data_IF_495688814411
#
_entry.id   IF_495688814411
#
_cell.length_a   1.000
_cell.length_b   1.000
_cell.length_c   1.000
_cell.angle_alpha   90.00
_cell.angle_beta   90.00
_cell.angle_gamma   90.00
#
_symmetry.space_group_name_H-M   'P 1'
#
loop_
_entity.id
_entity.type
_entity.pdbx_description
1 polymer ?
#
# COMPACT_ATOMS: atom_id res chain seq x y z
N UNK A 1 -81.38 -10.44 10.86
CA UNK A 1 -80.40 -9.27 10.93
C UNK A 1 -79.13 -9.41 11.03
N UNK A 2 -78.36 -10.80 10.86
CA UNK A 2 -77.24 -11.01 10.82
C UNK A 2 -76.00 -11.10 9.89
N UNK A 3 -77.17 -11.70 8.49
CA UNK A 3 -76.13 -12.06 7.58
C UNK A 3 -75.41 -10.22 6.64
N UNK A 4 -76.40 -9.48 6.91
CA UNK A 4 -75.75 -8.13 6.73
C UNK A 4 -74.16 -7.53 7.53
N UNK A 5 -74.67 -8.03 8.67
CA UNK A 5 -73.11 -7.80 9.43
C UNK A 5 -72.16 -8.51 9.22
N UNK A 6 -72.34 -9.58 9.18
CA UNK A 6 -71.32 -10.54 8.15
C UNK A 6 -70.51 -9.92 7.18
N UNK A 7 -71.66 -9.50 5.74
CA UNK A 7 -71.10 -9.01 4.40
C UNK A 7 -70.56 -7.97 4.40
N UNK A 8 -71.12 -7.15 5.73
CA UNK A 8 -69.89 -5.56 5.85
C UNK A 8 -68.60 -6.05 6.34
N UNK A 9 -68.73 -7.29 7.87
CA UNK A 9 -67.26 -7.35 8.12
C UNK A 9 -66.53 -8.11 7.00
N UNK A 10 -66.96 -8.70 6.00
CA UNK A 10 -66.13 -9.17 4.90
C UNK A 10 -65.59 -8.57 3.55
N UNK A 11 -66.17 -7.14 3.82
CA UNK A 11 -66.11 -5.94 2.54
C UNK A 11 -65.17 -5.52 3.24
N UNK A 12 -65.05 -4.67 4.70
CA UNK A 12 -63.61 -3.94 5.34
C UNK A 12 -62.60 -5.07 5.10
N UNK A 13 -62.61 -6.16 5.84
CA UNK A 13 -61.68 -7.18 5.51
C UNK A 13 -61.07 -7.76 4.20
N UNK A 14 -61.76 -7.03 2.96
CA UNK A 14 -61.13 -7.14 1.35
C UNK A 14 -60.55 -6.07 1.30
N UNK A 15 -61.10 -4.89 1.83
CA UNK A 15 -60.46 -3.05 1.70
C UNK A 15 -58.84 -3.67 2.28
N UNK A 16 -59.31 -4.11 3.70
CA UNK A 16 -57.76 -4.05 4.03
C UNK A 16 -56.56 -5.03 3.82
N UNK A 17 -57.19 -6.11 2.79
CA UNK A 17 -56.27 -7.12 2.37
C UNK A 17 -55.71 -6.46 1.56
N UNK A 18 -56.08 -5.77 0.21
CA UNK A 18 -55.78 -4.88 -0.77
C UNK A 18 -55.15 -3.29 -0.37
N UNK A 19 -55.38 -3.42 0.97
CA UNK A 19 -54.28 -1.76 1.35
C UNK A 19 -53.15 -2.46 1.90
N UNK A 20 -53.12 -3.68 2.21
CA UNK A 20 -51.90 -4.98 2.60
C UNK A 20 -51.10 -5.57 1.42
N UNK A 21 -51.88 -5.58 0.13
CA UNK A 21 -50.69 -5.98 -0.57
C UNK A 21 -50.54 -5.25 -0.81
N UNK A 22 -48.77 -5.34 -0.63
CA UNK A 22 -47.87 -4.12 0.22
C UNK A 22 -47.13 -3.22 -1.39
N UNK A 23 -47.27 -1.96 -1.00
CA UNK A 23 -46.07 -1.34 -1.39
C UNK A 23 -44.56 -2.36 -0.98
N UNK A 24 -44.44 -3.72 -1.71
CA UNK A 24 -43.21 -4.23 -1.93
C UNK A 24 -42.66 -3.48 -3.27
N UNK A 25 -42.68 -2.07 -3.34
CA UNK A 25 -41.75 -1.82 -3.97
C UNK A 25 -40.39 -1.75 -3.44
N UNK A 26 -39.98 -3.25 -4.03
CA UNK A 26 -38.65 -3.83 -3.90
C UNK A 26 -38.14 -2.75 -5.02
N UNK A 27 -37.76 -1.77 -4.14
CA UNK A 27 -36.11 -1.45 -4.85
C UNK A 27 -35.60 -2.87 -4.56
N UNK A 28 -35.68 -3.95 -5.89
CA UNK A 28 -34.29 -4.31 -6.14
C UNK A 28 -33.48 -3.90 -6.01
N UNK A 29 -32.95 -3.82 -4.18
CA UNK A 29 -31.62 -3.92 -4.32
C UNK A 29 -31.44 -5.51 -5.13
N UNK A 30 -31.06 -5.14 -6.47
CA UNK A 30 -30.45 -6.36 -7.26
C UNK A 30 -28.96 -6.62 -6.03
N UNK A 31 -29.56 -7.55 -5.26
CA UNK A 31 -28.90 -8.34 -4.69
C UNK A 31 -27.16 -8.63 -5.58
N UNK A 32 -26.28 -7.92 -5.75
CA UNK A 32 -25.26 -8.05 -7.19
C UNK A 32 -24.97 -9.68 -6.32
N UNK A 33 -25.09 -10.41 -7.59
CA UNK A 33 -24.18 -11.80 -7.13
C UNK A 33 -22.73 -11.60 -6.87
N UNK A 34 -22.63 -12.12 -6.24
CA UNK A 34 -20.93 -12.07 -5.41
C UNK A 34 -19.99 -11.97 -6.52
N UNK A 35 -20.50 -11.97 -7.97
CA UNK A 35 -19.30 -12.28 -8.95
C UNK A 35 -19.27 -10.66 -9.22
N UNK A 36 -20.08 -9.63 -9.01
CA UNK A 36 -20.67 -8.16 -9.36
C UNK A 36 -19.50 -7.66 -8.31
N UNK A 37 -19.25 -7.70 -7.46
CA UNK A 37 -18.52 -7.55 -6.08
C UNK A 37 -16.71 -7.17 -6.55
N UNK A 38 -16.47 -6.43 -6.24
CA UNK A 38 -14.69 -5.79 -6.23
C UNK A 38 -14.00 -6.10 -4.64
N UNK A 39 -13.07 -7.12 -4.77
CA UNK A 39 -12.52 -6.82 -3.38
C UNK A 39 -11.30 -5.93 -3.87
N UNK A 40 -11.29 -4.72 -2.40
CA UNK A 40 -9.97 -4.10 -2.14
C UNK A 40 -9.81 -4.24 -0.73
N UNK A 41 -8.33 -4.32 -0.59
CA UNK A 41 -7.74 -5.04 0.57
C UNK A 41 -6.95 -3.30 1.06
N UNK A 42 -6.54 -3.12 2.03
CA UNK A 42 -5.92 -1.78 2.93
C UNK A 42 -5.36 -2.41 3.70
N UNK A 43 -3.75 -2.24 3.49
CA UNK A 43 -2.51 -2.50 4.75
C UNK A 43 -2.09 -1.34 5.52
N UNK A 44 -2.05 -0.94 6.87
CA UNK A 44 -0.93 -0.46 7.29
C UNK A 44 0.49 -0.59 7.04
N UNK A 45 1.39 -0.04 6.11
CA UNK A 45 2.69 0.00 5.69
C UNK A 45 3.34 0.74 7.05
N UNK A 46 4.54 0.32 7.41
CA UNK A 46 5.17 0.66 8.44
C UNK A 46 5.06 0.85 9.35
N UNK A 47 4.05 0.52 9.79
CA UNK A 47 3.61 0.12 11.56
C UNK A 47 2.75 -1.05 11.54
N UNK A 48 2.98 -0.77 13.38
CA UNK A 48 2.20 -2.34 13.79
C UNK A 48 1.19 -2.16 14.45
N UNK A 49 -0.09 -3.28 14.49
CA UNK A 49 -0.81 -2.96 15.70
C UNK A 49 -2.51 -2.57 14.76
N UNK A 50 -2.57 -2.65 13.58
CA UNK A 50 -3.44 -2.41 12.79
C UNK A 50 -3.86 -4.00 12.09
N UNK A 51 -4.81 -4.55 11.55
CA UNK A 51 -5.22 -5.40 10.97
C UNK A 51 -5.66 -5.04 9.43
N UNK A 52 -5.36 -5.50 8.32
CA UNK A 52 -5.88 -5.44 6.88
C UNK A 52 -7.44 -5.15 6.89
N UNK A 53 -7.35 -4.47 6.05
CA UNK A 53 -9.11 -4.78 5.86
C UNK A 53 -9.75 -4.84 4.75
N UNK A 54 -10.14 -5.61 4.13
CA UNK A 54 -10.67 -6.09 2.92
C UNK A 54 -12.05 -5.50 3.07
N UNK A 55 -12.72 -5.18 2.10
CA UNK A 55 -14.11 -4.38 1.54
C UNK A 55 -14.42 -4.94 0.05
N UNK A 56 -15.71 -5.39 0.59
CA UNK A 56 -16.70 -5.78 -1.15
C UNK A 56 -17.52 -4.40 -1.80
N UNK A 57 -16.74 -3.55 -2.50
CA UNK A 57 -17.28 -2.96 -3.31
C UNK A 57 -18.09 -3.35 -4.47
N UNK A 58 -19.10 -2.86 -4.88
CA UNK A 58 -20.22 -2.41 -5.84
C UNK A 58 -19.13 -1.78 -7.09
N UNK A 59 -19.63 -2.83 -8.29
CA UNK A 59 -18.84 -2.22 -9.87
C UNK A 59 -18.94 -0.46 -9.40
N UNK A 60 -20.23 0.38 -9.00
CA UNK A 60 -20.02 1.53 -9.38
C UNK A 60 -19.77 2.51 -8.02
N UNK A 61 -19.25 1.64 -6.89
CA UNK A 61 -18.38 1.83 -6.00
C UNK A 61 -16.96 2.26 -6.00
N UNK A 62 -16.51 0.84 -6.78
CA UNK A 62 -15.07 0.85 -7.24
C UNK A 62 -14.93 1.75 -8.30
N UNK A 63 -15.72 2.18 -9.55
CA UNK A 63 -15.27 3.24 -10.48
C UNK A 63 -15.23 4.82 -9.74
N UNK A 64 -16.43 4.85 -8.76
CA UNK A 64 -16.26 6.36 -8.33
C UNK A 64 -14.56 6.43 -7.47
N UNK A 65 -14.27 5.05 -6.62
CA UNK A 65 -12.74 5.20 -6.29
C UNK A 65 -11.75 5.27 -7.23
N UNK A 66 -11.60 4.57 -8.40
CA UNK A 66 -11.08 4.81 -9.53
C UNK A 66 -10.76 5.93 -10.37
N UNK A 67 -12.05 6.88 -10.41
CA UNK A 67 -12.07 8.11 -10.69
C UNK A 67 -11.39 8.94 -9.63
N UNK A 68 -11.98 9.02 -8.36
CA UNK A 68 -11.24 9.76 -7.35
C UNK A 68 -9.56 9.32 -6.86
N UNK A 69 -9.07 8.56 -7.74
CA UNK A 69 -8.02 8.33 -7.71
C UNK A 69 -6.74 9.30 -8.59
N UNK A 70 -7.83 9.55 -9.91
CA UNK A 70 -7.42 10.13 -11.10
C UNK A 70 -7.21 11.48 -10.26
N UNK A 71 -8.12 11.73 -9.82
CA UNK A 71 -8.23 13.31 -9.40
C UNK A 71 -7.61 13.59 -8.80
N UNK A 72 -7.51 12.58 -7.67
CA UNK A 72 -6.25 12.56 -6.23
C UNK A 72 -4.80 12.88 -7.23
N UNK A 73 -4.81 12.03 -7.64
CA UNK A 73 -3.10 12.28 -9.05
C UNK A 73 -3.23 13.74 -9.10
N UNK A 74 -4.45 14.27 -10.59
CA UNK A 74 -4.47 15.30 -11.34
C UNK A 74 -3.89 16.72 -10.42
N UNK A 75 -4.89 16.64 -8.99
CA UNK A 75 -4.99 17.23 -7.86
C UNK A 75 -3.34 17.61 -7.43
N UNK A 76 -2.52 16.40 -6.98
CA UNK A 76 -1.06 16.48 -6.59
C UNK A 76 -0.57 16.94 -8.03
N UNK A 77 -0.51 16.99 -9.15
CA UNK A 77 0.27 17.17 -10.12
C UNK A 77 0.35 18.63 -10.32
N UNK A 78 -1.02 19.22 -9.46
CA UNK A 78 -1.16 21.00 -9.84
C UNK A 78 0.18 21.23 -8.04
N UNK A 79 0.49 20.90 -7.71
CA UNK A 79 1.14 21.27 -6.31
C UNK A 79 2.54 21.25 -6.56
N UNK A 80 3.12 23.03 -6.10
CA UNK A 80 4.31 23.21 -6.08
C UNK A 80 5.07 23.29 -5.13
N UNK A 81 4.73 22.95 -3.43
CA UNK A 81 5.42 22.77 -2.71
C UNK A 81 4.57 21.07 -1.91
N UNK A 82 5.72 21.47 -0.69
CA UNK A 82 5.59 20.32 0.54
C UNK A 82 3.94 21.05 1.01
N UNK A 83 3.96 22.07 1.33
CA UNK A 83 3.07 22.47 1.99
C UNK A 83 1.15 21.94 1.45
N UNK A 84 1.02 22.72 -0.21
CA UNK A 84 -0.14 22.58 -0.25
C UNK A 84 0.04 21.05 -0.46
N UNK A 85 0.73 20.00 -0.49
CA UNK A 85 0.52 18.59 -0.64
C UNK A 85 -0.16 17.91 0.60
N UNK A 86 0.06 18.59 1.41
CA UNK A 86 -0.67 18.14 3.06
C UNK A 86 -2.02 17.86 2.86
N UNK A 87 -2.92 19.06 2.95
CA UNK A 87 -4.41 18.87 2.39
C UNK A 87 -5.07 17.93 1.73
N UNK A 88 -4.02 17.69 0.45
CA UNK A 88 -4.58 16.62 -0.27
C UNK A 88 -4.52 15.00 -0.15
N UNK A 89 -3.15 14.94 0.61
CA UNK A 89 -2.76 13.94 1.68
C UNK A 89 -3.63 13.38 2.36
N UNK A 90 -4.36 14.47 3.65
CA UNK A 90 -4.63 14.42 4.88
C UNK A 90 -6.88 13.97 4.16
N UNK A 91 -7.26 14.30 3.25
CA UNK A 91 -8.12 14.37 2.22
C UNK A 91 -8.36 13.45 1.43
N UNK A 92 -7.23 12.77 0.80
CA UNK A 92 -7.40 10.99 0.23
C UNK A 92 -7.67 10.31 1.92
N UNK A 93 -6.84 10.42 2.70
CA UNK A 93 -7.12 9.52 3.82
C UNK A 93 -8.87 9.55 4.15
N UNK A 94 -9.60 10.70 4.56
CA UNK A 94 -11.07 10.82 4.57
C UNK A 94 -11.48 9.92 3.53
N UNK A 95 -11.44 10.23 2.18
CA UNK A 95 -12.24 9.55 1.35
C UNK A 95 -11.92 7.97 1.03
N UNK A 96 -10.71 7.68 1.51
CA UNK A 96 -10.57 6.27 1.75
C UNK A 96 -11.59 5.27 2.91
N UNK A 97 -11.35 6.54 3.94
CA UNK A 97 -12.58 6.06 5.26
C UNK A 97 -13.85 5.94 4.79
N UNK A 98 -14.20 6.13 3.59
CA UNK A 98 -15.82 6.90 3.21
C UNK A 98 -16.44 5.30 2.03
N UNK A 99 -15.17 4.50 1.83
CA UNK A 99 -15.23 3.36 1.42
C UNK A 99 -15.07 2.25 2.44
N UNK A 100 -14.72 2.63 3.57
CA UNK A 100 -14.37 1.96 4.79
C UNK A 100 -12.81 1.03 4.67
N UNK A 101 -12.19 1.54 3.90
CA UNK A 101 -10.93 1.16 3.37
C UNK A 101 -9.57 1.41 4.58
N UNK A 102 -10.04 2.17 5.23
CA UNK A 102 -9.32 2.35 6.53
C UNK A 102 -8.47 0.69 7.45
N UNK A 103 -7.23 0.50 7.51
CA UNK A 103 -7.07 -1.06 8.03
C UNK A 103 -7.50 -1.01 9.83
N UNK A 104 -7.84 -1.68 10.06
CA UNK A 104 -9.20 -2.26 11.03
C UNK A 104 -8.15 -1.83 12.78
N UNK A 105 -9.25 -0.99 13.27
CA UNK A 105 -8.54 -0.44 14.12
C UNK A 105 -7.79 0.97 14.50
N UNK A 106 -7.54 1.33 12.61
CA UNK A 106 -7.28 2.65 12.18
C UNK A 106 -8.20 3.86 12.72
N UNK A 107 -7.90 4.83 13.05
CA UNK A 107 -9.14 6.15 13.05
C UNK A 107 -9.06 7.03 11.54
N UNK A 108 -9.26 8.00 11.36
CA UNK A 108 -8.79 8.66 10.30
C UNK A 108 -7.98 9.60 10.46
N UNK A 109 -7.80 10.66 12.09
CA UNK A 109 -6.59 10.97 12.76
C UNK A 109 -5.50 10.58 12.33
N UNK A 110 -5.29 9.15 12.56
CA UNK A 110 -4.21 8.16 12.68
C UNK A 110 -3.89 8.23 11.55
N UNK A 111 -4.26 7.35 10.41
CA UNK A 111 -4.56 7.32 8.89
C UNK A 111 -3.76 8.60 8.14
N UNK A 112 -4.26 9.83 8.62
CA UNK A 112 -3.97 11.10 8.03
C UNK A 112 -2.29 11.12 8.48
N UNK A 113 -2.01 11.30 10.10
CA UNK A 113 -1.02 11.13 10.71
C UNK A 113 0.02 10.35 10.18
N UNK A 114 -0.49 9.15 9.49
CA UNK A 114 0.59 7.87 8.87
C UNK A 114 0.95 8.78 7.64
N UNK A 115 -0.17 8.60 7.16
CA UNK A 115 0.42 9.51 5.36
C UNK A 115 1.29 10.59 5.24
N UNK A 116 0.81 11.64 6.48
CA UNK A 116 2.06 12.82 5.78
C UNK A 116 3.12 12.48 6.72
N UNK A 117 3.81 11.25 7.44
CA UNK A 117 4.73 10.60 8.32
C UNK A 117 4.99 11.98 9.25
N UNK A 118 3.85 12.72 10.10
CA UNK A 118 4.03 13.16 11.38
C UNK A 118 4.58 12.26 12.84
N UNK A 119 4.52 10.79 12.05
CA UNK A 119 4.37 9.83 13.48
C UNK A 119 5.57 9.47 14.01
N UNK A 120 6.67 9.61 14.00
CA UNK A 120 7.59 10.03 14.88
C UNK A 120 8.86 10.03 14.42
N UNK A 121 9.35 10.20 13.34
CA UNK A 121 10.71 9.77 12.13
C UNK A 121 11.65 11.53 12.39
N UNK A 122 11.40 12.67 12.81
CA UNK A 122 11.73 13.78 12.67
C UNK A 122 11.52 14.83 13.57
N UNK A 123 11.02 14.37 14.59
CA UNK A 123 10.85 15.12 15.49
C UNK A 123 12.55 15.51 15.92
N UNK A 124 13.41 14.98 16.04
CA UNK A 124 14.48 15.21 15.87
C UNK A 124 15.84 15.62 15.24
N UNK A 125 15.51 16.98 15.31
CA UNK A 125 16.13 18.00 13.73
C UNK A 125 17.76 17.06 14.24
N UNK A 126 18.65 16.95 15.41
CA UNK A 126 19.88 16.58 14.90
C UNK A 126 19.87 15.12 14.22
N UNK A 127 18.97 14.59 14.33
CA UNK A 127 19.00 12.74 13.86
C UNK A 127 18.62 13.12 12.21
N UNK A 128 17.84 13.80 12.15
CA UNK A 128 17.61 14.47 10.90
C UNK A 128 18.55 15.25 9.80
N UNK A 129 19.30 15.99 10.44
CA UNK A 129 20.39 16.74 9.82
C UNK A 129 21.06 15.45 9.38
N UNK A 130 21.48 15.17 10.47
CA UNK A 130 22.86 13.43 10.08
C UNK A 130 22.41 12.98 9.16
N UNK A 131 21.18 12.41 9.31
CA UNK A 131 20.25 12.00 7.78
C UNK A 131 20.29 12.42 6.47
N UNK A 132 20.10 13.65 6.46
CA UNK A 132 20.03 14.46 5.45
C UNK A 132 21.87 14.59 4.42
N UNK A 133 22.64 15.08 6.31
CA UNK A 133 24.32 15.28 5.16
C UNK A 133 24.56 13.64 4.73
N UNK A 134 24.49 13.01 5.60
CA UNK A 134 24.78 11.79 5.32
C UNK A 134 24.40 10.83 3.69
N UNK A 135 23.14 11.36 3.66
CA UNK A 135 22.30 11.51 2.52
C UNK A 135 22.57 12.10 0.92
N UNK A 136 22.60 13.16 1.43
CA UNK A 136 23.14 14.35 0.35
C UNK A 136 24.16 13.84 -0.37
N UNK A 137 25.56 12.91 0.11
CA UNK A 137 26.35 12.10 -1.25
C UNK A 137 25.61 11.27 -1.57
N UNK A 138 24.59 11.04 -1.80
CA UNK A 138 23.62 10.01 -2.17
C UNK A 138 22.44 10.53 -3.39
N UNK A 139 22.54 11.60 -3.33
CA UNK A 139 21.40 12.42 -4.03
C UNK A 139 21.99 12.52 -5.29
N UNK A 140 20.84 11.89 -6.64
CA UNK A 140 20.96 11.87 -7.97
C UNK A 140 20.03 12.41 -8.32
N UNK A 141 19.72 12.81 -9.33
CA UNK A 141 18.58 13.46 -10.08
C UNK A 141 17.53 12.50 -10.09
N UNK A 142 17.32 11.49 -9.48
CA UNK A 142 16.31 10.13 -9.19
C UNK A 142 16.20 10.07 -8.19
N UNK A 143 17.01 10.68 -7.13
CA UNK A 143 16.38 10.51 -5.81
C UNK A 143 15.71 11.47 -5.24
N UNK A 144 15.00 11.36 -4.25
CA UNK A 144 14.28 11.94 -3.28
C UNK A 144 14.28 11.59 -1.92
N UNK A 145 14.36 12.61 -0.98
CA UNK A 145 14.25 12.33 0.50
C UNK A 145 13.67 13.23 1.43
N UNK A 146 12.79 12.32 2.42
CA UNK A 146 11.82 12.82 3.46
C UNK A 146 10.58 13.44 2.37
N UNK A 147 10.05 12.47 1.89
CA UNK A 147 9.20 12.67 0.68
C UNK A 147 7.60 12.27 0.82
N UNK A 148 6.69 12.95 1.29
CA UNK A 148 5.66 12.27 0.59
C UNK A 148 5.62 11.45 -0.39
N UNK A 149 5.04 10.35 -0.74
CA UNK A 149 4.89 9.34 -1.28
C UNK A 149 3.95 9.17 -2.15
N UNK A 150 3.55 8.87 -3.23
CA UNK A 150 2.26 8.44 -3.59
C UNK A 150 2.45 7.74 -5.17
N UNK A 151 1.70 6.55 -5.44
CA UNK A 151 1.57 6.25 -6.75
C UNK A 151 0.39 5.06 -6.64
N UNK A 152 0.70 4.74 -8.23
CA UNK A 152 0.02 3.04 -8.31
C UNK A 152 0.91 2.78 -9.29
N UNK A 153 0.67 0.90 -9.26
CA UNK A 153 1.67 0.42 -9.47
C UNK A 153 1.11 -0.97 -10.08
N UNK A 154 1.52 -1.76 -11.07
CA UNK A 154 1.06 -3.22 -10.78
C UNK A 154 2.07 -4.38 -10.91
N UNK A 155 3.27 -3.87 -10.56
CA UNK A 155 4.30 -4.97 -9.95
C UNK A 155 4.98 -4.44 -9.30
N UNK A 156 4.52 -4.51 -8.05
CA UNK A 156 5.47 -4.47 -6.69
C UNK A 156 5.00 -5.11 -5.38
N UNK A 157 6.07 -4.49 -4.70
CA UNK A 157 6.14 -5.39 -3.34
C UNK A 157 6.58 -4.79 -2.18
N UNK A 158 5.79 -4.94 -1.08
CA UNK A 158 6.14 -3.96 0.14
C UNK A 158 7.37 -5.29 1.03
N UNK A 159 8.26 -5.24 1.42
CA UNK A 159 9.43 -5.76 2.27
C UNK A 159 9.30 -5.10 3.48
N UNK A 160 8.56 -6.00 4.55
CA UNK A 160 8.70 -5.99 5.86
C UNK A 160 10.39 -6.01 6.48
N UNK A 161 10.53 -5.50 7.65
CA UNK A 161 11.84 -5.59 8.51
C UNK A 161 12.28 -6.99 8.25
N UNK A 162 11.26 -8.02 8.89
CA UNK A 162 11.61 -9.17 9.09
C UNK A 162 11.83 -10.08 7.62
N UNK A 163 11.18 -9.82 6.51
CA UNK A 163 11.79 -10.73 4.85
C UNK A 163 12.72 -9.52 4.65
N UNK A 164 13.12 -8.41 4.67
CA UNK A 164 14.29 -8.10 4.67
C UNK A 164 15.53 -8.50 5.59
N UNK A 165 15.44 -8.80 6.78
CA UNK A 165 16.35 -9.15 7.76
C UNK A 165 16.22 -11.20 7.27
N UNK A 166 15.20 -11.69 6.76
CA UNK A 166 15.77 -12.83 6.24
C UNK A 166 16.20 -12.98 4.70
N UNK A 167 16.27 -12.29 3.86
CA UNK A 167 16.84 -12.57 2.51
C UNK A 167 18.29 -11.72 2.48
N UNK A 168 18.63 -10.83 3.06
CA UNK A 168 19.54 -10.28 2.91
C UNK A 168 20.85 -11.21 3.29
N UNK A 169 21.23 -11.86 4.02
CA UNK A 169 21.85 -12.57 4.71
C UNK A 169 21.55 -13.74 4.22
N UNK A 170 20.69 -14.24 3.60
CA UNK A 170 20.19 -15.86 2.67
C UNK A 170 21.39 -14.95 1.32
N UNK A 171 20.82 -13.88 1.23
CA UNK A 171 21.39 -13.23 -0.47
C UNK A 171 23.43 -13.32 -0.37
N UNK A 172 23.60 -12.94 1.01
CA UNK A 172 24.83 -12.82 1.16
C UNK A 172 25.47 -14.41 1.76
N UNK A 173 25.07 -14.98 2.36
CA UNK A 173 25.15 -16.46 2.18
C UNK A 173 25.20 -17.58 0.81
N UNK A 174 24.29 -17.07 0.07
CA UNK A 174 24.34 -17.59 -1.23
C UNK A 174 25.57 -17.37 -1.46
N UNK A 175 26.38 -15.71 -1.66
CA UNK A 175 27.45 -15.66 -2.45
C UNK A 175 28.76 -15.95 -1.84
N UNK A 176 28.60 -16.19 -0.74
CA UNK A 176 29.36 -16.68 0.04
C UNK A 176 29.58 -18.20 0.12
N UNK A 177 28.69 -19.25 0.05
CA UNK A 177 28.71 -20.51 -0.42
C UNK A 177 28.96 -20.97 -1.50
N UNK A 178 28.55 -20.04 -2.97
CA UNK A 178 28.85 -20.05 -4.35
C UNK A 178 30.71 -20.23 -4.17
N UNK A 179 31.15 -19.21 -3.25
CA UNK A 179 32.49 -18.82 -3.26
C UNK A 179 33.58 -19.97 -2.58
N UNK A 180 32.59 -20.66 -1.26
CA UNK A 180 33.51 -21.61 -0.67
C UNK A 180 32.65 -22.84 -0.91
N UNK A 181 32.07 -23.33 -1.76
CA UNK A 181 31.46 -24.76 -2.34
C UNK A 181 32.58 -25.78 -2.77
N UNK A 182 33.56 -25.74 -2.31
CA UNK A 182 34.51 -26.54 -2.76
C UNK A 182 35.38 -27.07 -0.89
N UNK A 183 34.51 -25.89 -0.31
CA UNK A 183 35.42 -26.64 1.44
C UNK A 183 33.67 -26.53 2.60
N UNK A 184 33.95 -28.12 2.39
CA UNK A 184 32.51 -29.09 3.30
C UNK A 184 32.89 -27.93 4.79
N UNK A 185 33.21 -27.52 5.10
CA UNK A 185 33.14 -27.53 6.64
C UNK A 185 32.74 -25.58 6.87
N UNK A 186 33.43 -25.16 5.68
CA UNK A 186 32.92 -23.53 5.40
C UNK A 186 31.46 -23.74 5.30
N UNK A 187 31.20 -24.60 4.54
CA UNK A 187 29.67 -24.56 3.83
C UNK A 187 28.37 -24.85 4.98
N UNK A 188 29.14 -25.89 5.84
CA UNK A 188 27.77 -26.48 7.03
C UNK A 188 27.92 -25.29 8.26
N UNK A 189 28.81 -25.06 8.17
CA UNK A 189 29.03 -23.71 9.50
C UNK A 189 28.22 -22.04 8.86
N UNK A 190 28.26 -22.13 7.46
CA UNK A 190 27.42 -21.07 6.99
C UNK A 190 26.07 -21.15 7.34
N UNK A 191 25.82 -22.40 6.50
CA UNK A 191 24.04 -22.78 6.90
C UNK A 191 23.90 -22.73 8.28
N UNK A 192 24.50 -22.96 9.21
CA UNK A 192 23.75 -23.13 10.93
C UNK A 192 24.28 -21.77 11.07
N UNK A 193 24.64 -20.84 10.60
CA UNK A 193 24.95 -19.54 10.91
C UNK A 193 23.33 -18.91 10.43
N UNK A 194 22.97 -18.98 8.90
CA UNK A 194 21.94 -18.93 8.16
C UNK A 194 20.86 -19.33 9.42
N UNK A 195 20.59 -20.68 9.90
CA UNK A 195 19.27 -21.39 10.65
C UNK A 195 19.11 -19.85 11.95
N UNK A 196 20.64 -19.69 12.20
CA UNK A 196 20.53 -19.24 13.83
C UNK A 196 19.88 -16.87 13.18
N UNK A 197 20.29 -16.69 12.33
CA UNK A 197 20.13 -15.35 11.63
C UNK A 197 18.61 -15.54 11.72
N UNK A 198 17.93 -16.17 10.90
CA UNK A 198 16.32 -16.61 10.69
C UNK A 198 15.70 -16.46 11.91
N UNK A 199 16.42 -17.27 12.87
CA UNK A 199 15.69 -18.04 14.03
C UNK A 199 16.03 -16.20 15.24
N UNK A 200 16.91 -15.56 14.92
CA UNK A 200 17.22 -14.35 16.09
C UNK A 200 16.40 -13.08 15.26
N UNK A 201 16.18 -12.87 13.90
CA UNK A 201 15.33 -11.99 13.23
C UNK A 201 13.72 -12.39 13.39
N UNK A 202 13.51 -13.63 13.36
CA UNK A 202 11.92 -13.70 13.84
C UNK A 202 11.49 -13.36 15.04
N UNK A 203 12.33 -13.25 16.00
CA UNK A 203 11.88 -12.46 17.32
C UNK A 203 12.41 -11.21 17.52
N UNK A 204 12.86 -10.37 16.98
CA UNK A 204 12.73 -8.77 16.39
C UNK A 204 11.17 -7.96 16.85
N UNK A 205 11.24 -7.38 17.63
CA UNK A 205 9.50 -6.60 18.28
C UNK A 205 10.05 -5.25 17.37
N UNK A 206 11.08 -4.98 16.53
CA UNK A 206 11.24 -3.46 16.33
C UNK A 206 10.62 -3.39 14.77
N UNK A 207 8.72 -3.00 14.82
CA UNK A 207 8.19 -2.84 14.24
C UNK A 207 8.25 -1.52 12.84
N UNK A 208 9.37 -0.82 12.67
CA UNK A 208 9.27 0.32 11.85
C UNK A 208 10.48 -0.10 10.32
N UNK A 209 10.05 0.32 9.50
CA UNK A 209 10.21 0.18 8.24
C UNK A 209 9.94 -0.72 7.20
N UNK A 210 9.30 -0.42 6.06
CA UNK A 210 9.25 -1.13 5.17
C UNK A 210 9.59 -0.49 4.18
N UNK A 211 10.33 -1.73 2.75
CA UNK A 211 10.84 -1.52 1.78
C UNK A 211 9.75 -1.39 0.68
N UNK A 212 9.68 -0.48 -0.17
CA UNK A 212 8.83 -0.91 -1.17
C UNK A 212 9.94 -1.04 -2.64
N UNK A 213 9.81 -2.41 -2.79
CA UNK A 213 10.62 -2.69 -4.24
C UNK A 213 9.32 -2.30 -5.60
N UNK A 214 9.81 -2.49 -6.77
CA UNK A 214 9.12 -2.14 -7.81
C UNK A 214 10.40 -2.71 -8.99
N UNK A 215 9.15 -3.54 -9.65
CA UNK A 215 9.92 -4.70 -10.87
C UNK A 215 10.30 -5.97 -9.69
N UNK A 216 10.77 -7.01 -10.46
CA UNK A 216 11.35 -8.68 -9.92
C UNK A 216 12.18 -8.73 -11.11
N UNK A 217 13.69 -9.46 -10.92
CA UNK A 217 14.42 -10.14 -11.80
C UNK A 217 13.90 -11.66 -11.40
N UNK A 218 13.50 -12.52 -13.02
CA UNK A 218 13.36 -14.12 -12.51
C UNK A 218 14.59 -15.12 -11.71
N UNK A 219 15.70 -14.28 -11.93
CA UNK A 219 16.67 -14.52 -11.39
C UNK A 219 18.00 -13.79 -11.36
N UNK A 220 18.99 -14.23 -10.67
CA UNK A 220 20.20 -13.27 -10.16
C UNK A 220 21.07 -12.62 -11.57
N UNK A 221 20.62 -13.27 -12.83
CA UNK A 221 21.00 -13.39 -14.42
C UNK A 221 20.03 -12.84 -15.41
N UNK A 222 18.74 -12.93 -14.45
CA UNK A 222 17.60 -12.93 -15.55
C UNK A 222 17.04 -11.59 -15.73
N UNK A 223 16.16 -10.84 -16.81
CA UNK A 223 15.56 -10.18 -17.68
C UNK A 223 15.10 -9.52 -16.18
N UNK A 224 15.56 -8.19 -15.94
CA UNK A 224 14.22 -7.37 -15.67
C UNK A 224 13.26 -7.33 -15.51
N UNK A 225 12.25 -7.44 -14.56
CA UNK A 225 10.68 -6.90 -15.24
C UNK A 225 10.06 -5.74 -14.48
N UNK A 226 10.11 -4.50 -15.38
CA UNK A 226 10.01 -3.26 -14.41
C UNK A 226 8.42 -3.20 -13.33
N UNK A 227 8.17 -2.45 -13.18
CA UNK A 227 7.34 -1.98 -12.70
C UNK A 227 6.17 -1.06 -13.99
N UNK A 228 4.70 -1.33 -13.75
CA UNK A 228 4.25 -0.36 -15.02
C UNK A 228 3.74 0.64 -13.83
N UNK A 229 2.98 1.92 -14.19
CA UNK A 229 2.07 2.94 -13.79
C UNK A 229 3.15 3.97 -13.54
N UNK A 230 2.72 4.77 -12.25
CA UNK A 230 3.12 5.99 -11.58
C UNK A 230 3.27 6.35 -10.37
N UNK A 231 4.70 7.01 -10.37
CA UNK A 231 4.92 7.25 -8.84
C UNK A 231 5.22 8.94 -8.49
N UNK A 232 4.63 9.50 -7.52
CA UNK A 232 4.77 11.11 -7.65
C UNK A 232 5.62 11.04 -6.23
N UNK A 233 6.60 11.87 -5.85
CA UNK A 233 6.72 12.66 -4.58
C UNK A 233 7.10 13.87 -4.40
N UNK A 234 7.29 14.41 -2.88
CA UNK A 234 7.39 15.52 -2.88
C UNK A 234 7.84 15.66 -1.55
N UNK A 235 9.43 16.15 -1.93
CA UNK A 235 10.34 15.71 -0.76
C UNK A 235 11.77 17.11 -1.01
N UNK A 236 12.00 16.73 -0.29
CA UNK A 236 13.70 17.96 0.07
C UNK A 236 14.43 17.99 -1.30
N UNK A 237 14.36 17.12 -2.44
CA UNK A 237 14.92 16.92 -3.48
C UNK A 237 13.99 17.44 -4.81
N UNK A 238 13.06 18.50 -4.22
CA UNK A 238 11.86 18.57 -4.62
C UNK A 238 10.87 17.97 -5.80
N UNK A 239 10.34 17.98 -6.15
CA UNK A 239 9.39 17.14 -7.23
C UNK A 239 9.64 16.39 -7.67
N UNK A 240 9.52 14.50 -7.93
CA UNK A 240 9.90 13.74 -8.47
C UNK A 240 8.98 12.95 -9.11
N UNK A 241 8.65 12.45 -10.19
CA UNK A 241 7.80 11.81 -10.96
C UNK A 241 8.50 10.61 -11.90
N UNK A 242 7.81 9.43 -12.09
CA UNK A 242 8.25 8.36 -12.64
C UNK A 242 6.76 7.64 -13.23
N UNK A 243 7.03 8.28 -14.37
CA UNK A 243 6.06 7.23 -15.28
C UNK A 243 6.08 6.07 -16.47
N UNK A 244 4.95 5.60 -16.69
CA UNK A 244 5.08 4.46 -17.29
C UNK A 244 5.68 3.13 -17.48
N UNK A 245 7.44 2.90 -17.01
CA UNK A 245 7.23 1.91 -16.60
C UNK A 245 8.93 2.55 -15.73
N UNK A 246 9.40 1.28 -14.58
CA UNK A 246 10.47 2.11 -13.44
C UNK A 246 10.90 0.83 -12.58
N UNK A 247 11.67 0.82 -12.33
CA UNK A 247 11.89 -0.15 -11.45
C UNK A 247 13.21 0.30 -10.10
N UNK A 248 13.06 -0.21 -9.11
CA UNK A 248 14.06 -0.14 -7.69
C UNK A 248 13.97 -1.15 -6.96
N UNK A 249 14.61 -1.33 -5.51
CA UNK A 249 14.47 -2.27 -4.47
C UNK A 249 15.57 -3.12 -4.42
N UNK A 250 15.36 -4.36 -4.03
CA UNK A 250 16.43 -5.14 -3.85
C UNK A 250 16.82 -6.34 -4.79
N UNK A 251 15.85 -6.60 -5.74
CA UNK A 251 15.85 -6.98 -7.41
C UNK A 251 17.17 -6.28 -7.93
N UNK A 252 17.46 -5.27 -8.11
CA UNK A 252 18.42 -4.27 -8.51
C UNK A 252 19.65 -4.74 -8.28
N UNK A 253 19.79 -4.96 -6.85
CA UNK A 253 21.49 -4.80 -5.85
C UNK A 253 21.49 -5.77 -6.64
N UNK A 254 20.98 -6.65 -6.87
CA UNK A 254 21.60 -8.55 -7.31
C UNK A 254 22.25 -8.17 -8.98
N UNK A 255 22.09 -7.34 -9.53
CA UNK A 255 22.37 -7.21 -10.93
C UNK A 255 23.18 -6.15 -11.30
N UNK A 256 23.86 -5.58 -9.57
CA UNK A 256 24.77 -4.68 -9.87
C UNK A 256 24.19 -3.07 -10.30
N UNK A 257 23.01 -2.69 -10.49
CA UNK A 257 22.37 -1.50 -10.41
C UNK A 257 21.37 -1.17 -8.85
N UNK A 258 22.45 -0.09 -8.60
CA UNK A 258 22.13 0.00 -6.97
C UNK A 258 20.88 1.08 -6.90
N UNK A 259 19.52 0.67 -7.28
CA UNK A 259 18.48 1.44 -7.18
C UNK A 259 17.66 0.65 -6.35
N UNK A 260 17.22 1.97 -5.70
CA UNK A 260 16.75 1.24 -3.77
C UNK A 260 15.28 1.35 -3.72
N UNK A 261 14.93 1.90 -4.14
CA UNK A 261 13.03 1.32 -3.90
C UNK A 261 12.70 2.65 -3.60
N UNK A 262 11.84 2.62 -2.49
CA UNK A 262 11.08 3.44 -1.56
C UNK A 262 11.69 2.73 -0.07
N UNK A 263 12.43 3.53 0.58
CA UNK A 263 12.44 2.89 1.84
C UNK A 263 12.11 3.67 3.07
N UNK A 264 11.98 3.28 4.18
CA UNK A 264 11.30 3.63 5.16
C UNK A 264 10.22 4.07 5.15
N UNK A 265 9.34 3.46 3.84
CA UNK A 265 7.66 3.94 3.86
C UNK A 265 7.07 3.41 4.86
N UNK A 266 6.13 4.40 5.14
CA UNK A 266 5.02 4.60 6.14
C UNK A 266 3.61 5.26 5.55
N UNK A 267 2.76 4.47 5.94
CA UNK A 267 1.45 4.63 5.05
C UNK A 267 0.50 3.81 5.06
N UNK A 268 -0.42 3.66 4.12
CA UNK A 268 -1.45 3.19 3.31
C UNK A 268 -1.10 2.58 2.23
N UNK A 269 -1.15 1.11 1.92
CA UNK A 269 -1.16 0.30 0.46
C UNK A 269 -2.68 -0.12 0.13
N UNK A 270 -3.25 0.22 -1.15
CA UNK A 270 -4.75 -0.37 -1.33
C UNK A 270 -4.12 -1.71 -2.77
N UNK A 271 -4.70 -2.87 -2.35
CA UNK A 271 -4.92 -3.67 -3.48
C UNK A 271 -6.02 -3.77 -4.05
N UNK A 272 -6.14 -2.98 -5.25
CA UNK A 272 -6.69 -2.93 -6.31
C UNK A 272 -6.91 -4.15 -7.11
N UNK A 273 -8.20 -4.15 -8.13
CA UNK A 273 -8.57 -4.88 -9.07
C UNK A 273 -7.08 -5.42 -10.30
N UNK A 274 -6.91 -6.41 -10.68
CA UNK A 274 -5.94 -6.50 -11.80
C UNK A 274 -4.58 -6.28 -11.22
N UNK A 275 -4.53 -6.89 -9.89
CA UNK A 275 -3.07 -7.08 -9.47
C UNK A 275 -2.64 -5.24 -8.92
N UNK A 276 -3.01 -4.17 -9.88
CA UNK A 276 -2.61 -3.24 -8.97
C UNK A 276 -2.34 -2.43 -7.69
N UNK A 277 -1.45 -1.87 -7.00
CA UNK A 277 -1.49 -1.39 -5.20
C UNK A 277 -1.27 -0.12 -6.04
N UNK A 278 -2.06 0.65 -4.94
CA UNK A 278 -2.01 1.74 -4.70
C UNK A 278 -1.27 2.39 -3.24
N UNK A 279 -0.32 3.24 -3.51
CA UNK A 279 0.44 3.76 -2.30
C UNK A 279 0.07 5.32 -2.20
N UNK A 280 -0.32 5.36 -0.66
CA UNK A 280 -0.33 7.07 -0.12
C UNK A 280 0.06 6.77 1.42
N UNK A 281 1.72 7.21 1.33
CA UNK A 281 2.15 8.46 2.62
C UNK A 281 3.49 8.82 2.64
N UNK A 282 4.54 8.04 3.29
CA UNK A 282 5.83 9.00 3.32
C UNK A 282 6.77 7.86 3.32
N UNK A 283 8.04 8.26 2.83
CA UNK A 283 9.09 7.53 2.12
C UNK A 283 10.72 8.51 2.75
N UNK A 284 11.32 7.90 3.65
CA UNK A 284 12.36 8.73 4.04
C UNK A 284 13.11 8.97 2.55
N UNK A 285 13.33 7.79 1.89
CA UNK A 285 14.26 8.05 0.31
C UNK A 285 13.47 6.98 -0.57
N UNK A 286 13.66 7.77 -1.83
CA UNK A 286 12.98 7.32 -3.29
C UNK A 286 13.93 6.96 -4.26
N UNK A 287 14.13 6.31 -4.39
CA UNK A 287 15.42 6.08 -5.59
C UNK A 287 14.67 5.33 -6.64
N UNK A 288 14.19 5.77 -7.89
CA UNK A 288 13.77 5.01 -9.12
C UNK A 288 14.37 5.29 -10.11
N UNK A 289 14.44 4.08 -10.95
CA UNK A 289 15.37 4.26 -12.37
C UNK A 289 14.00 4.09 -13.91
N UNK A 290 13.98 5.29 -14.72
CA UNK A 290 12.58 4.75 -15.77
C UNK A 290 13.52 3.90 -16.68
N UNK A 291 12.53 3.09 -17.09
CA UNK A 291 13.12 1.58 -18.19
C UNK A 291 12.72 2.14 -19.46
#
# INVERSE_FOLDING_TARGET
MEIKKLLAAGVILLFVGVTIAPTINFNTVKASQENDLVEVTSEACGIKGFEDTTVKLTREQYQNLEQYLVEFRARLNQTSTREEAVPIFKDAVVELDKYGLLPRGMSVERGQMLAIGENKIFQDRNTLNTLINKTKRMVDENTNILCYFTGQTDNSYVLTLRTRLSIIPLLFLIGIVASFSDRPIIFDFCLKLLELLVDILAFSPIGFNEWINFGYSESYYGPLYPSHGWINTIGLNGIKKWEASFAGGVGSFLIGQLTIGAIDFTGLSLYLDNNERFYLGFALLVNLYNY
#
